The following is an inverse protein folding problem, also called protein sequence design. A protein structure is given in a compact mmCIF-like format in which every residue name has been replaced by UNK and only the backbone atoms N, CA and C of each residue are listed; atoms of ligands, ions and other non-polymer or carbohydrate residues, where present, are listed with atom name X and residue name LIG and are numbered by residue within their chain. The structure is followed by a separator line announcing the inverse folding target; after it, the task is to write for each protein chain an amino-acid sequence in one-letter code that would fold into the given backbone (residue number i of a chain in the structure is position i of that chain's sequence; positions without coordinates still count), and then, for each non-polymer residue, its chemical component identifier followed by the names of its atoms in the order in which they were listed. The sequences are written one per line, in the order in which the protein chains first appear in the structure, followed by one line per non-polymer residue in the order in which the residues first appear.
data_IF_900356055066
#
_entry.id   IF_900356055066
#
_cell.length_a   1.000
_cell.length_b   1.000
_cell.length_c   1.000
_cell.angle_alpha   90.00
_cell.angle_beta   90.00
_cell.angle_gamma   90.00
#
_symmetry.space_group_name_H-M   'P 1'
#
loop_
_entity.id
_entity.type
_entity.pdbx_description
1 polymer ?
#
# COMPACT_ATOMS: atom_id res chain seq x y z
N UNK A 1 -10.16 -31.52 7.33
CA UNK A 1 -11.05 -30.93 6.34
C UNK A 1 -11.11 -29.50 6.32
N UNK A 2 -11.20 -29.24 4.66
CA UNK A 2 -10.87 -27.86 4.40
C UNK A 2 -12.11 -27.28 4.78
N UNK A 3 -11.73 -25.91 5.69
CA UNK A 3 -12.86 -25.19 6.10
C UNK A 3 -12.97 -24.39 5.26
N UNK A 4 -14.58 -24.29 4.93
CA UNK A 4 -15.29 -23.47 3.91
C UNK A 4 -15.22 -22.47 4.05
N UNK A 5 -14.36 -21.55 3.23
CA UNK A 5 -13.97 -19.95 3.28
C UNK A 5 -15.48 -19.22 3.85
N UNK A 6 -15.40 -18.53 4.86
CA UNK A 6 -16.19 -17.47 5.06
C UNK A 6 -16.30 -16.35 4.31
N UNK A 7 -15.96 -16.35 3.08
CA UNK A 7 -16.36 -15.43 2.42
C UNK A 7 -15.68 -15.84 1.00
N UNK A 8 -16.27 -16.45 0.11
CA UNK A 8 -15.73 -17.03 -1.23
C UNK A 8 -16.05 -16.17 -2.40
N UNK A 9 -15.33 -14.75 -2.44
CA UNK A 9 -15.66 -13.52 -3.43
C UNK A 9 -14.44 -12.52 -3.81
N UNK A 10 -14.20 -12.39 -4.59
CA UNK A 10 -13.07 -11.13 -5.01
C UNK A 10 -12.81 -10.46 -3.81
N UNK A 11 -11.06 -10.20 -3.21
CA UNK A 11 -10.85 -9.17 -2.01
C UNK A 11 -10.46 -7.83 -2.93
N UNK A 12 -10.60 -7.23 -2.24
CA UNK A 12 -8.88 -5.64 -2.10
C UNK A 12 -8.20 -6.12 -0.75
N UNK A 13 -7.41 -5.71 -0.70
CA UNK A 13 -6.05 -5.43 0.56
C UNK A 13 -5.42 -4.22 0.61
N UNK A 14 -5.85 -3.82 1.36
CA UNK A 14 -5.32 -2.26 1.61
C UNK A 14 -3.96 -1.95 2.54
N UNK A 15 -4.06 -2.77 3.40
CA UNK A 15 -2.95 -3.26 4.68
C UNK A 15 -2.21 -4.31 4.64
N UNK A 16 -1.03 -4.40 3.92
CA UNK A 16 -0.18 -6.02 4.69
C UNK A 16 1.25 -5.39 4.29
N UNK A 17 1.80 -6.32 5.00
CA UNK A 17 3.36 -5.83 4.99
C UNK A 17 4.06 -6.67 4.40
N UNK A 18 4.93 -6.81 3.34
CA UNK A 18 5.84 -7.23 2.88
C UNK A 18 6.59 -8.47 3.60
N UNK A 19 7.65 -7.32 4.52
CA UNK A 19 8.60 -7.78 5.05
C UNK A 19 7.33 -8.87 6.18
N UNK A 20 6.34 -8.04 6.56
CA UNK A 20 5.66 -9.52 7.31
C UNK A 20 5.11 -10.61 7.04
N UNK A 21 4.92 -10.55 5.80
CA UNK A 21 4.23 -11.71 4.84
C UNK A 21 5.16 -13.01 4.01
N UNK A 22 6.19 -12.72 4.09
CA UNK A 22 7.46 -13.75 3.81
C UNK A 22 6.69 -15.43 4.02
N UNK A 23 6.69 -16.10 3.07
CA UNK A 23 7.21 -17.74 3.13
C UNK A 23 8.04 -17.94 3.82
N UNK A 24 7.66 -19.09 5.16
CA UNK A 24 8.66 -19.68 5.69
C UNK A 24 10.16 -20.60 5.38
N UNK A 25 9.37 -20.96 4.07
CA UNK A 25 10.05 -21.95 3.33
C UNK A 25 10.98 -20.98 3.02
N UNK A 26 11.31 -19.94 2.36
CA UNK A 26 11.70 -19.35 1.39
C UNK A 26 13.06 -18.31 2.63
N UNK A 27 12.21 -18.22 3.80
CA UNK A 27 13.34 -17.44 4.64
C UNK A 27 14.81 -18.63 4.98
N UNK A 28 14.18 -20.14 5.27
CA UNK A 28 14.81 -21.15 5.97
C UNK A 28 15.85 -21.12 4.40
N UNK A 29 15.44 -21.22 3.26
CA UNK A 29 16.32 -21.42 1.94
C UNK A 29 17.47 -20.47 2.13
N UNK A 30 16.76 -19.32 1.93
CA UNK A 30 17.79 -17.87 2.12
C UNK A 30 18.92 -17.76 3.28
N UNK A 31 18.23 -18.34 4.84
CA UNK A 31 18.93 -18.56 5.93
C UNK A 31 20.04 -19.82 5.49
N UNK A 32 19.50 -20.40 5.01
CA UNK A 32 20.85 -21.72 4.51
C UNK A 32 21.59 -21.12 3.53
N UNK A 33 21.27 -20.78 2.82
CA UNK A 33 22.32 -20.29 0.88
C UNK A 33 23.09 -19.38 2.12
N UNK A 34 22.61 -18.53 2.67
CA UNK A 34 23.91 -17.69 3.48
C UNK A 34 24.12 -17.31 4.24
N UNK A 35 24.31 -18.91 4.95
CA UNK A 35 24.99 -19.10 6.37
C UNK A 35 24.25 -18.16 7.41
N UNK A 36 23.07 -17.61 7.41
CA UNK A 36 22.79 -16.92 8.35
C UNK A 36 21.78 -17.56 9.30
N UNK A 37 22.27 -17.80 10.33
CA UNK A 37 21.42 -18.98 11.73
C UNK A 37 19.93 -18.03 11.98
N UNK A 38 18.98 -19.17 12.05
CA UNK A 38 17.55 -19.28 12.35
C UNK A 38 17.57 -20.01 13.58
N UNK A 39 16.23 -19.65 14.14
CA UNK A 39 15.89 -20.33 15.67
C UNK A 39 15.47 -21.69 15.20
N UNK A 40 15.03 -21.50 13.90
CA UNK A 40 14.30 -22.98 13.57
C UNK A 40 14.96 -24.11 12.22
N UNK A 41 14.42 -25.15 12.20
CA UNK A 41 14.98 -25.83 10.85
C UNK A 41 13.62 -26.07 9.97
N UNK A 42 13.14 -26.30 10.12
CA UNK A 42 11.43 -26.80 9.06
C UNK A 42 11.03 -25.36 9.36
N UNK A 43 9.83 -25.18 8.36
CA UNK A 43 8.57 -24.21 8.33
C UNK A 43 7.78 -24.51 9.25
N UNK A 44 7.70 -25.34 9.96
CA UNK A 44 6.77 -25.60 11.10
C UNK A 44 6.95 -25.34 12.37
N UNK A 45 8.47 -25.26 12.71
CA UNK A 45 9.30 -24.82 14.26
C UNK A 45 9.72 -23.15 14.12
N UNK A 46 9.49 -23.05 12.97
CA UNK A 46 10.33 -21.55 12.54
C UNK A 46 8.39 -20.70 12.08
N UNK A 47 7.44 -21.26 12.16
CA UNK A 47 6.22 -20.65 12.31
C UNK A 47 5.56 -20.60 13.83
N UNK A 48 6.00 -21.28 14.45
CA UNK A 48 5.57 -21.63 15.82
C UNK A 48 6.02 -20.65 16.32
N UNK A 49 7.61 -20.20 16.63
CA UNK A 49 8.43 -19.22 16.71
C UNK A 49 7.85 -17.83 16.43
N UNK A 50 8.23 -17.59 15.16
CA UNK A 50 7.32 -16.47 15.05
C UNK A 50 6.36 -15.85 15.27
N UNK A 51 5.40 -16.89 14.74
CA UNK A 51 3.99 -16.67 14.89
C UNK A 51 3.72 -16.20 16.39
N UNK A 52 2.03 -15.64 16.69
CA UNK A 52 1.66 -15.51 17.59
C UNK A 52 0.29 -16.02 17.93
N UNK A 53 -0.12 -16.86 18.62
CA UNK A 53 -1.21 -17.11 19.13
C UNK A 53 -1.86 -16.27 20.43
N UNK A 54 -0.92 -15.87 20.86
CA UNK A 54 -1.62 -14.75 21.95
C UNK A 54 -1.44 -13.41 22.31
N UNK A 55 -2.06 -12.54 22.46
CA UNK A 55 -1.64 -11.35 22.12
C UNK A 55 -0.59 -10.76 22.93
N UNK A 56 0.26 -9.99 22.34
CA UNK A 56 1.64 -9.25 23.09
C UNK A 56 1.22 -7.49 23.02
N UNK A 57 2.15 -7.11 23.37
CA UNK A 57 2.47 -5.88 23.18
C UNK A 57 2.65 -5.47 21.56
N UNK A 58 2.72 -4.48 21.21
CA UNK A 58 3.15 -4.29 19.51
C UNK A 58 4.51 -3.95 19.34
N UNK A 59 5.40 -3.48 21.10
CA UNK A 59 7.01 -3.78 20.79
C UNK A 59 7.34 -5.21 20.77
N UNK A 60 6.32 -6.15 21.63
CA UNK A 60 6.47 -7.35 21.31
C UNK A 60 6.74 -8.04 19.87
N UNK A 61 5.29 -8.08 19.62
CA UNK A 61 5.21 -8.07 18.08
C UNK A 61 6.54 -8.10 17.08
N UNK A 62 6.78 -6.76 17.25
CA UNK A 62 7.71 -6.30 15.97
C UNK A 62 9.31 -7.04 16.22
N UNK A 63 9.25 -7.07 17.69
CA UNK A 63 10.63 -8.06 17.97
C UNK A 63 10.32 -9.38 17.22
N UNK A 64 9.61 -9.95 16.43
CA UNK A 64 8.98 -11.13 15.92
C UNK A 64 10.44 -10.84 14.67
N UNK A 65 10.50 -9.73 13.83
CA UNK A 65 11.17 -9.76 12.89
C UNK A 65 12.48 -9.64 13.23
N UNK A 66 12.94 -9.63 13.89
CA UNK A 66 14.62 -9.90 14.10
C UNK A 66 14.62 -11.55 14.28
N UNK A 67 14.16 -12.27 14.04
CA UNK A 67 14.39 -13.59 13.91
C UNK A 67 14.44 -13.97 12.13
N UNK A 68 13.77 -13.25 11.43
CA UNK A 68 14.06 -13.63 10.20
C UNK A 68 14.12 -12.90 8.98
N UNK A 69 14.23 -11.13 9.69
CA UNK A 69 14.60 -10.08 8.95
C UNK A 69 16.33 -10.27 8.02
N UNK A 70 17.22 -11.09 9.11
CA UNK A 70 18.61 -10.96 8.35
C UNK A 70 19.06 -11.52 7.35
N UNK A 71 17.90 -12.97 7.22
CA UNK A 71 17.66 -13.90 6.12
C UNK A 71 17.30 -13.20 4.74
N UNK A 72 16.85 -11.89 4.91
CA UNK A 72 16.21 -11.57 3.70
C UNK A 72 17.20 -10.38 3.27
N UNK A 73 17.26 -9.34 4.12
CA UNK A 73 17.38 -8.05 4.24
C UNK A 73 19.55 -8.42 3.38
N UNK A 74 19.23 -7.33 3.00
CA UNK A 74 21.08 -7.10 2.02
C UNK A 74 20.83 -8.33 0.35
N UNK A 75 19.90 -9.08 0.74
CA UNK A 75 19.99 -10.42 -0.59
C UNK A 75 19.04 -10.09 -1.62
N UNK A 76 19.48 -9.12 -2.70
CA UNK A 76 18.80 -8.91 -4.30
C UNK A 76 17.81 -10.06 -4.49
N UNK A 77 18.17 -10.98 -4.54
CA UNK A 77 17.22 -12.42 -5.29
C UNK A 77 16.58 -13.13 -3.97
N UNK A 78 16.11 -12.47 -2.77
CA UNK A 78 15.32 -12.73 -1.62
C UNK A 78 14.55 -11.68 -1.92
N UNK A 79 14.72 -10.34 -1.78
CA UNK A 79 13.71 -9.22 -1.98
C UNK A 79 13.22 -9.55 -3.50
N UNK A 80 13.27 -9.92 -4.41
CA UNK A 80 13.25 -9.78 -5.21
C UNK A 80 11.90 -11.20 -5.49
N UNK A 81 12.16 -12.07 -5.19
CA UNK A 81 11.56 -13.64 -4.75
C UNK A 81 10.38 -13.35 -3.99
N UNK A 82 10.52 -12.96 -2.46
CA UNK A 82 9.67 -12.62 -1.47
C UNK A 82 8.43 -11.51 -2.50
N UNK A 83 8.73 -10.78 -3.37
CA UNK A 83 7.65 -9.74 -3.73
C UNK A 83 7.12 -10.67 -4.37
N UNK A 84 7.48 -11.18 -5.36
CA UNK A 84 7.01 -12.59 -6.31
C UNK A 84 6.01 -13.72 -6.14
N UNK A 85 5.86 -14.29 -4.69
CA UNK A 85 5.62 -15.32 -4.09
C UNK A 85 4.82 -14.37 -3.25
N UNK A 86 4.44 -13.07 -2.73
CA UNK A 86 3.50 -12.39 -2.33
C UNK A 86 2.37 -12.27 -3.03
N UNK A 87 2.44 -11.80 -4.46
CA UNK A 87 1.57 -11.91 -5.35
C UNK A 87 0.72 -13.53 -5.67
N UNK A 88 1.68 -14.61 -5.20
CA UNK A 88 1.39 -15.70 -5.60
C UNK A 88 0.42 -15.99 -4.54
N UNK A 89 0.48 -15.51 -3.29
CA UNK A 89 -0.46 -16.04 -2.03
C UNK A 89 -1.09 -15.31 -2.19
N UNK A 90 -1.63 -14.04 -2.41
CA UNK A 90 -2.73 -13.29 -2.61
C UNK A 90 -3.77 -13.44 -3.68
N UNK A 91 -2.94 -14.46 -4.88
CA UNK A 91 -4.49 -14.88 -5.83
C UNK A 91 -4.79 -15.77 -5.13
N UNK A 92 -3.98 -16.58 -3.94
CA UNK A 92 -4.67 -18.30 -3.45
C UNK A 92 -6.02 -17.51 -2.61
N UNK A 93 -5.42 -16.62 -2.06
CA UNK A 93 -6.72 -15.49 -1.09
C UNK A 93 -7.42 -15.40 -2.05
N UNK A 94 -8.16 -15.22 -2.86
CA UNK A 94 -8.60 -14.62 -4.09
C UNK A 94 -8.58 -12.98 -3.90
N UNK A 95 -7.88 -12.38 -3.86
CA UNK A 95 -7.57 -11.31 -4.01
C UNK A 95 -7.11 -10.81 -5.30
N UNK A 96 -8.08 -9.16 -5.70
CA UNK A 96 -7.71 -8.90 -6.56
C UNK A 96 -7.09 -7.23 -6.64
N UNK A 97 -6.65 -6.68 -5.69
CA UNK A 97 -5.95 -5.19 -5.60
C UNK A 97 -5.36 -6.08 -4.27
N UNK A 98 -4.32 -5.52 -4.46
CA UNK A 98 -3.40 -5.32 -3.29
C UNK A 98 -2.41 -4.52 -3.29
N UNK A 99 -2.42 -3.45 -1.73
CA UNK A 99 -1.25 -2.70 -1.76
C UNK A 99 -0.36 -3.02 -0.70
N UNK A 100 0.81 -3.52 -0.71
CA UNK A 100 1.62 -4.28 -0.10
C UNK A 100 2.70 -3.02 0.40
N UNK A 101 3.10 -2.78 2.21
CA UNK A 101 3.75 -1.84 2.16
C UNK A 101 5.05 -2.29 2.73
N UNK A 102 5.83 -1.58 2.92
CA UNK A 102 7.76 -2.31 3.39
C UNK A 102 8.19 -0.80 3.92
N UNK A 103 9.18 -1.13 4.34
CA UNK A 103 10.33 0.00 4.90
C UNK A 103 11.45 -0.58 3.33
N UNK A 104 12.36 -0.05 2.87
CA UNK A 104 12.87 0.22 1.65
C UNK A 104 14.22 -0.18 2.17
N UNK A 105 14.90 0.95 3.46
CA UNK A 105 15.54 1.03 4.83
C UNK A 105 15.78 -0.54 5.05
N UNK A 106 14.66 -0.86 5.89
CA UNK A 106 15.14 -2.31 6.30
C UNK A 106 15.79 -3.70 5.65
N UNK A 107 15.50 -3.40 4.12
CA UNK A 107 16.19 -4.41 3.67
C UNK A 107 16.94 -4.33 2.80
N UNK A 108 17.52 -3.42 3.10
CA UNK A 108 19.26 -2.44 2.43
C UNK A 108 20.28 -3.04 3.19
N UNK A 109 21.37 -2.74 2.94
CA UNK A 109 23.00 -3.08 3.89
C UNK A 109 23.89 -2.03 3.18
N UNK A 110 23.40 -0.92 2.72
CA UNK A 110 24.07 0.07 2.14
C UNK A 110 23.18 1.58 1.73
N UNK A 111 24.47 2.68 2.04
CA UNK A 111 23.14 3.82 2.43
C UNK A 111 22.05 4.41 2.81
N UNK A 112 22.46 3.23 3.96
CA UNK A 112 21.49 3.07 5.34
C UNK A 112 21.91 3.44 6.45
N UNK A 113 21.81 4.55 7.36
CA UNK A 113 22.07 4.48 8.91
C UNK A 113 21.22 4.89 9.91
N UNK A 114 20.91 3.71 10.70
CA UNK A 114 21.93 2.35 11.06
C UNK A 114 21.79 1.68 10.03
N UNK A 115 22.97 0.63 9.81
CA UNK A 115 22.67 -0.38 9.06
C UNK A 115 21.72 -1.30 9.87
N UNK A 116 20.69 -1.80 9.30
CA UNK A 116 19.84 -2.92 9.77
C UNK A 116 20.10 -3.89 9.75
N UNK A 117 19.55 -4.86 11.30
CA UNK A 117 19.91 -6.45 11.41
C UNK A 117 21.40 -6.70 11.77
N UNK A 118 22.16 -5.85 12.39
CA UNK A 118 23.57 -6.33 12.29
C UNK A 118 24.59 -6.27 11.13
N UNK A 119 23.81 -6.43 9.48
CA UNK A 119 24.59 -6.57 8.35
C UNK A 119 25.65 -5.75 8.59
N UNK A 120 26.94 -6.37 8.00
CA UNK A 120 27.96 -5.50 7.34
C UNK A 120 27.27 -4.68 6.08
N UNK A 121 28.46 -3.79 5.92
CA UNK A 121 28.22 -2.83 4.73
C UNK A 121 28.51 -3.32 3.01
N UNK A 122 27.30 -3.65 2.43
CA UNK A 122 27.14 -4.02 1.29
C UNK A 122 27.15 -2.99 0.34
N UNK A 123 26.34 -3.43 -0.60
CA UNK A 123 26.19 -2.33 -2.09
C UNK A 123 24.35 -2.56 -2.34
N UNK A 124 23.71 -2.85 -1.79
CA UNK A 124 22.45 -3.02 -1.96
C UNK A 124 21.39 -1.46 -1.19
N UNK A 125 21.08 -0.75 -2.12
CA UNK A 125 20.73 0.48 -1.37
C UNK A 125 19.39 0.73 -1.33
N UNK A 126 18.60 1.20 -0.57
CA UNK A 126 17.40 1.04 -0.59
C UNK A 126 16.35 1.67 -2.10
N UNK A 127 16.92 2.22 -2.77
CA UNK A 127 17.10 2.64 -3.80
C UNK A 127 16.57 1.75 -4.63
N UNK A 128 18.00 0.79 -4.48
CA UNK A 128 17.43 -0.11 -5.37
C UNK A 128 16.97 -1.56 -4.78
N UNK A 129 16.57 -1.82 -3.56
CA UNK A 129 14.93 -2.49 -3.11
C UNK A 129 13.99 -2.14 -3.67
N UNK A 130 13.56 -0.46 -3.84
CA UNK A 130 12.42 -0.59 -4.18
C UNK A 130 12.40 -0.79 -5.81
N UNK A 131 13.07 -0.86 -6.89
CA UNK A 131 13.58 -1.65 -7.86
C UNK A 131 13.07 -3.02 -8.21
N UNK A 132 13.83 -3.72 -6.76
CA UNK A 132 13.87 -4.80 -7.10
C UNK A 132 12.37 -5.97 -6.66
N UNK A 133 11.93 -5.22 -5.32
CA UNK A 133 10.90 -5.38 -5.11
C UNK A 133 9.51 -5.05 -6.40
N UNK A 134 9.73 -3.83 -6.92
CA UNK A 134 8.83 -3.35 -7.86
C UNK A 134 9.16 -4.79 -9.27
N UNK A 135 10.22 -4.92 -9.37
CA UNK A 135 10.40 -6.09 -10.56
C UNK A 135 9.54 -7.25 -10.05
N UNK A 136 9.83 -8.06 -8.56
CA UNK A 136 9.06 -8.64 -8.21
C UNK A 136 7.62 -8.64 -7.98
N UNK A 137 6.67 -7.71 -7.86
CA UNK A 137 5.41 -7.60 -7.99
C UNK A 137 4.90 -7.55 -9.58
N UNK A 138 5.76 -7.05 -10.51
CA UNK A 138 5.79 -6.60 -11.57
C UNK A 138 5.08 -8.11 -12.39
N UNK A 139 6.01 -8.81 -12.13
CA UNK A 139 6.45 -10.26 -12.26
C UNK A 139 5.33 -11.16 -11.76
N UNK A 140 4.71 -10.62 -10.71
CA UNK A 140 3.46 -11.43 -9.85
C UNK A 140 2.35 -11.06 -10.24
N UNK A 141 2.24 -10.02 -10.63
CA UNK A 141 1.33 -9.31 -11.68
C UNK A 141 1.00 -9.93 -12.87
N UNK A 142 1.76 -10.05 -13.55
CA UNK A 142 1.57 -10.56 -14.60
C UNK A 142 1.32 -12.05 -14.29
N UNK A 143 1.67 -13.20 -13.83
CA UNK A 143 1.92 -14.27 -13.76
C UNK A 143 0.63 -14.83 -13.18
N UNK A 144 -0.42 -14.03 -12.49
CA UNK A 144 -1.02 -14.33 -11.12
C UNK A 144 -2.19 -13.80 -11.50
N UNK A 145 -2.59 -12.67 -11.96
CA UNK A 145 -3.04 -11.67 -12.68
C UNK A 145 -4.18 -10.89 -11.56
N UNK A 146 -3.09 -10.59 -10.71
CA UNK A 146 -3.73 -9.99 -9.26
C UNK A 146 -2.87 -8.65 -9.35
N UNK A 147 -3.63 -7.55 -9.35
CA UNK A 147 -3.17 -6.20 -9.29
C UNK A 147 -2.33 -5.46 -8.20
N UNK A 148 -1.47 -5.20 -8.41
CA UNK A 148 -0.62 -4.77 -6.97
C UNK A 148 0.47 -3.41 -6.79
N UNK A 149 0.27 -2.79 -5.76
CA UNK A 149 0.71 -1.42 -5.84
C UNK A 149 1.67 -1.71 -4.78
N UNK A 150 2.59 -1.08 -4.61
CA UNK A 150 3.29 -0.77 -3.36
C UNK A 150 3.37 0.47 -2.34
N UNK A 151 3.57 0.58 -1.48
CA UNK A 151 3.67 1.85 -0.30
C UNK A 151 5.14 2.06 0.57
N UNK A 152 5.47 2.73 0.61
CA UNK A 152 7.05 2.64 1.28
C UNK A 152 6.44 3.50 2.84
N UNK A 153 6.88 2.61 3.86
CA UNK A 153 7.13 2.94 5.00
C UNK A 153 8.47 3.95 5.61
N UNK A 154 7.58 5.46 6.03
CA UNK A 154 8.82 5.82 7.08
C UNK A 154 8.75 5.06 8.78
N UNK A 155 9.81 4.25 9.34
CA UNK A 155 9.88 4.11 10.74
C UNK A 155 10.16 5.29 11.36
N UNK A 156 8.73 5.20 12.78
CA UNK A 156 8.44 6.06 14.07
C UNK A 156 10.00 6.17 14.40
N UNK A 157 11.23 5.38 14.63
CA UNK A 157 12.45 5.75 15.11
C UNK A 157 13.18 5.56 14.27
N UNK A 158 13.28 5.97 13.36
CA UNK A 158 14.32 6.63 12.19
C UNK A 158 13.55 7.64 11.45
N UNK A 159 13.23 9.20 11.94
CA UNK A 159 13.22 10.19 11.12
C UNK A 159 13.70 10.27 10.22
N UNK A 160 15.46 10.12 9.94
CA UNK A 160 16.36 10.38 9.22
C UNK A 160 16.12 9.72 7.77
N UNK A 161 15.06 9.09 7.91
CA UNK A 161 15.04 7.93 6.81
C UNK A 161 13.84 8.70 6.03
N UNK A 162 13.06 9.50 6.44
CA UNK A 162 11.54 10.03 5.70
C UNK A 162 11.90 11.02 4.72
N UNK A 163 12.88 11.59 4.64
CA UNK A 163 12.98 12.40 3.16
C UNK A 163 13.41 11.69 2.03
N UNK A 164 14.35 10.60 2.39
CA UNK A 164 14.69 9.57 1.05
C UNK A 164 13.34 8.66 1.09
N UNK A 165 12.71 8.24 1.22
CA UNK A 165 11.54 7.42 1.30
C UNK A 165 10.34 8.21 0.56
N UNK A 166 9.69 9.86 0.85
CA UNK A 166 9.29 10.44 -0.23
C UNK A 166 10.00 10.80 -1.67
N UNK A 167 11.39 10.77 -1.23
CA UNK A 167 11.96 10.86 -2.92
C UNK A 167 11.93 9.78 -3.73
N UNK A 168 11.87 8.68 -3.10
CA UNK A 168 11.67 7.08 -3.46
C UNK A 168 9.91 6.78 -4.25
N UNK A 169 9.38 7.21 -2.97
CA UNK A 169 7.70 7.77 -4.02
C UNK A 169 7.67 8.28 -5.15
N UNK A 170 8.42 9.43 -5.46
CA UNK A 170 8.49 10.13 -6.56
C UNK A 170 9.22 10.04 -7.66
N UNK A 171 9.75 9.15 -6.78
CA UNK A 171 11.12 8.44 -8.36
C UNK A 171 9.74 7.07 -8.89
N UNK A 172 9.73 6.10 -8.16
CA UNK A 172 8.79 5.27 -8.19
C UNK A 172 7.59 5.03 -8.56
N UNK A 173 6.78 5.95 -8.54
CA UNK A 173 5.48 6.64 -8.89
C UNK A 173 4.82 6.03 -9.98
N UNK A 174 5.85 5.51 -11.16
CA UNK A 174 5.38 4.86 -11.95
C UNK A 174 5.27 3.39 -12.34
N UNK A 175 5.97 2.95 -11.06
CA UNK A 175 6.87 1.38 -10.99
C UNK A 175 5.93 0.83 -9.78
N UNK A 176 5.43 0.51 -9.66
CA UNK A 176 3.85 0.04 -8.52
C UNK A 176 3.89 0.92 -7.21
N UNK A 177 4.88 1.91 -7.22
CA UNK A 177 4.91 3.05 -5.51
C UNK A 177 3.58 3.71 -5.81
N UNK A 178 2.75 3.80 -4.90
CA UNK A 178 1.59 4.39 -4.83
C UNK A 178 1.36 5.71 -3.71
N UNK A 179 1.54 5.17 -2.36
CA UNK A 179 1.65 6.16 -1.16
C UNK A 179 3.10 6.33 -0.35
N UNK A 180 2.81 7.02 0.33
CA UNK A 180 3.92 6.99 1.63
C UNK A 180 3.34 6.58 3.09
N UNK A 181 4.05 5.77 3.88
CA UNK A 181 3.27 5.17 4.89
C UNK A 181 4.44 6.11 6.37
N UNK A 182 3.77 5.45 7.45
CA UNK A 182 4.35 5.93 8.83
C UNK A 182 4.09 4.68 9.95
N UNK A 183 5.08 3.61 10.19
CA UNK A 183 5.20 2.38 10.47
C UNK A 183 6.05 2.67 11.75
N UNK A 184 6.23 1.37 12.22
CA UNK A 184 6.82 0.94 13.32
C UNK A 184 6.03 1.49 14.91
N UNK A 185 6.84 1.37 15.93
CA UNK A 185 6.32 1.59 17.55
C UNK A 185 5.59 2.95 17.58
N UNK A 186 4.38 2.73 17.84
CA UNK A 186 3.33 4.18 18.35
C UNK A 186 3.26 4.55 19.56
N UNK A 187 4.32 3.43 20.34
CA UNK A 187 4.41 4.02 21.69
C UNK A 187 5.61 5.10 22.01
N UNK A 188 6.34 5.82 20.90
CA UNK A 188 7.42 6.47 20.72
C UNK A 188 6.65 8.23 21.15
N UNK A 189 6.66 8.44 22.12
CA UNK A 189 5.78 9.43 22.30
C UNK A 189 6.44 10.81 21.25
N UNK A 190 5.40 11.48 20.86
CA UNK A 190 5.16 12.38 20.14
C UNK A 190 6.43 12.09 18.30
N UNK A 191 6.66 10.60 18.23
CA UNK A 191 7.18 10.42 17.16
C UNK A 191 6.08 10.71 15.79
N UNK A 192 5.06 11.17 16.02
CA UNK A 192 4.10 11.44 14.72
C UNK A 192 4.69 13.17 14.45
N UNK A 193 5.19 13.71 15.49
CA UNK A 193 5.91 14.98 14.87
C UNK A 193 7.15 15.43 14.96
N UNK A 194 7.97 14.23 15.03
CA UNK A 194 9.19 14.90 14.11
C UNK A 194 9.61 15.10 13.22
N UNK A 195 10.25 16.45 12.76
CA UNK A 195 10.69 17.47 12.04
C UNK A 195 10.47 16.30 10.33
N UNK A 196 11.28 16.12 10.84
CA UNK A 196 11.80 14.74 8.92
C UNK A 196 10.69 14.46 8.49
N UNK A 197 9.94 13.35 9.70
CA UNK A 197 8.34 12.86 9.35
C UNK A 197 7.47 13.51 8.36
N UNK A 198 7.21 15.05 8.85
CA UNK A 198 6.46 15.82 9.11
C UNK A 198 6.59 16.82 8.15
N UNK A 199 8.14 17.06 7.35
CA UNK A 199 8.52 17.11 6.08
C UNK A 199 8.33 16.51 4.63
N UNK A 200 8.65 15.12 5.03
CA UNK A 200 8.37 14.38 4.15
C UNK A 200 7.13 14.10 3.88
N UNK A 201 5.92 14.11 4.69
CA UNK A 201 4.50 14.14 4.18
C UNK A 201 4.35 15.79 3.53
N UNK A 202 5.02 16.70 4.32
CA UNK A 202 3.84 18.42 3.57
C UNK A 202 5.04 18.25 2.01
N UNK A 203 5.96 17.63 1.80
CA UNK A 203 6.24 17.43 0.22
C UNK A 203 5.71 15.91 -0.17
N UNK A 204 5.18 14.93 -0.06
CA UNK A 204 4.04 14.01 -0.41
C UNK A 204 2.69 14.68 -1.00
N UNK A 205 2.22 16.07 0.35
CA UNK A 205 1.08 17.03 -0.39
C UNK A 205 1.62 17.44 -1.63
N UNK A 206 2.84 18.30 -1.49
CA UNK A 206 3.07 19.14 -2.90
C UNK A 206 3.61 18.62 -3.99
N UNK A 207 3.99 16.95 -3.69
CA UNK A 207 4.54 16.41 -5.15
C UNK A 207 3.20 15.57 -5.21
N UNK A 208 1.80 15.51 -4.88
CA UNK A 208 0.30 14.63 -5.30
C UNK A 208 0.78 13.29 -4.43
N UNK A 209 1.34 12.68 -3.92
CA UNK A 209 1.91 11.70 -3.50
C UNK A 209 0.92 10.95 -2.78
N UNK A 210 0.27 10.02 -2.45
CA UNK A 210 -0.91 9.70 -1.67
C UNK A 210 -0.48 9.35 0.01
N UNK A 211 -0.82 9.24 1.18
CA UNK A 211 -0.95 9.28 2.18
C UNK A 211 -1.65 8.44 3.10
N UNK A 212 -0.84 7.16 3.91
CA UNK A 212 -1.34 6.37 4.85
C UNK A 212 -0.56 6.85 6.00
N UNK A 213 -1.22 6.76 7.21
CA UNK A 213 -0.28 6.47 8.59
C UNK A 213 -1.10 5.57 9.14
N UNK A 214 -0.08 4.72 10.15
CA UNK A 214 -0.43 3.69 11.47
C UNK A 214 -0.83 4.92 12.91
N UNK A 215 -2.41 4.72 12.88
CA UNK A 215 -2.29 5.64 14.24
C UNK A 215 -3.37 5.02 15.06
N UNK A 216 -3.57 5.18 16.36
CA UNK A 216 -4.25 4.69 16.65
C UNK A 216 -4.75 3.26 16.55
N UNK A 217 -3.55 2.70 16.62
CA UNK A 217 -3.26 1.29 16.54
C UNK A 217 -3.32 0.34 18.43
N UNK A 218 -2.15 1.14 19.06
CA UNK A 218 -2.17 0.99 20.07
C UNK A 218 -1.92 2.85 20.80
N UNK A 219 -1.48 3.26 20.23
CA UNK A 219 -1.45 5.42 20.96
C UNK A 219 -2.67 5.59 21.06
N UNK A 220 -2.82 6.90 21.46
CA UNK A 220 -3.98 7.10 21.60
C UNK A 220 -5.09 8.17 20.62
N UNK A 221 -6.30 8.73 21.06
CA UNK A 221 -6.95 9.66 19.93
C UNK A 221 -6.39 10.45 19.40
N UNK A 222 -5.00 11.33 19.94
CA UNK A 222 -4.35 12.36 20.12
C UNK A 222 -3.48 11.52 19.12
N UNK A 223 -2.88 10.59 18.62
CA UNK A 223 -1.71 10.26 17.47
C UNK A 223 -2.88 10.33 16.37
N UNK A 224 -4.17 9.94 16.31
CA UNK A 224 -5.09 10.26 15.35
C UNK A 224 -5.36 11.96 14.98
N UNK A 225 -5.33 12.30 15.60
CA UNK A 225 -5.53 13.98 15.82
C UNK A 225 -4.26 15.00 14.83
N UNK A 226 -3.10 14.42 15.25
CA UNK A 226 -1.78 14.80 14.91
C UNK A 226 -1.53 14.64 13.46
N UNK A 227 -2.19 13.38 12.90
CA UNK A 227 -1.45 13.22 11.73
C UNK A 227 -2.58 13.36 11.04
N UNK A 228 -3.94 13.52 11.28
CA UNK A 228 -5.40 14.08 10.96
C UNK A 228 -5.22 15.70 10.46
N UNK A 229 -4.28 16.60 10.75
CA UNK A 229 -4.34 17.73 10.86
C UNK A 229 -4.92 18.17 11.89
N UNK A 230 -6.19 17.94 12.25
CA UNK A 230 -7.73 18.25 12.63
C UNK A 230 -7.00 18.59 14.79
N UNK A 231 -6.82 20.37 14.57
CA UNK A 231 -6.65 20.91 15.79
C UNK A 231 -7.75 19.99 17.10
N UNK A 232 -7.30 19.33 17.74
CA UNK A 232 -8.47 19.34 18.61
C UNK A 232 -9.07 20.77 18.96
N UNK A 233 -10.66 20.66 19.70
CA UNK A 233 -11.22 21.84 19.66
C UNK A 233 -10.97 22.20 21.08
N UNK A 234 -10.16 23.64 21.08
CA UNK A 234 -10.03 24.62 21.91
C UNK A 234 -9.09 25.34 20.90
N UNK A 235 -9.87 26.43 20.71
CA UNK A 235 -9.25 27.63 19.58
C UNK A 235 -7.74 28.16 20.36
N UNK A 236 -6.98 27.92 19.37
CA UNK A 236 -5.75 28.89 19.84
C UNK A 236 -6.01 30.77 19.79
N UNK A 237 -5.97 31.55 21.15
CA UNK A 237 -5.77 33.07 20.72
C UNK A 237 -4.66 32.85 19.48
N UNK A 238 -4.75 34.06 18.83
CA UNK A 238 -4.08 35.27 18.03
C UNK A 238 -2.35 35.20 17.99
N UNK A 239 -1.68 34.71 19.21
CA UNK A 239 -0.51 35.05 19.15
C UNK A 239 0.27 34.22 19.22
N UNK A 240 0.32 32.93 18.72
CA UNK A 240 1.08 31.35 19.27
C UNK A 240 1.55 31.57 17.59
N UNK A 241 3.05 31.08 17.09
CA UNK A 241 3.45 30.46 15.62
C UNK A 241 3.08 29.30 15.57
N UNK A 242 2.39 28.83 14.41
CA UNK A 242 1.82 27.96 13.83
C UNK A 242 3.01 26.91 13.67
N UNK A 243 2.96 25.81 14.46
CA UNK A 243 3.79 24.55 14.61
C UNK A 243 3.54 23.82 13.51
N UNK A 244 4.11 23.12 12.81
CA UNK A 244 4.50 22.24 11.68
C UNK A 244 2.92 21.47 11.80
N UNK A 245 2.56 21.64 10.49
CA UNK A 245 0.93 20.61 10.57
C UNK A 245 1.38 19.61 9.37
N UNK A 246 0.46 18.81 9.87
CA UNK A 246 0.29 17.85 9.14
C UNK A 246 -1.09 18.44 7.84
N UNK A 247 -0.68 18.61 6.82
CA UNK A 247 -1.84 19.47 6.24
C UNK A 247 -3.12 19.17 6.32
N UNK A 248 -4.23 19.75 6.62
CA UNK A 248 -5.47 19.56 6.59
C UNK A 248 -6.39 18.79 5.66
N UNK A 249 -7.44 17.85 6.02
CA UNK A 249 -7.35 16.93 5.32
C UNK A 249 -8.69 17.47 4.22
N UNK A 250 -8.89 17.87 3.09
CA UNK A 250 -10.12 17.69 2.14
C UNK A 250 -11.18 16.75 2.42
N UNK A 251 -11.91 16.87 3.79
CA UNK A 251 -12.71 16.30 3.84
C UNK A 251 -13.89 17.67 3.36
N UNK A 252 -14.78 17.46 1.94
CA UNK A 252 -16.01 17.75 1.71
C UNK A 252 -16.86 16.33 2.81
N UNK A 253 -17.87 16.80 3.80
CA UNK A 253 -18.53 15.83 4.00
C UNK A 253 -19.89 15.47 3.45
N UNK A 254 -19.43 14.25 2.57
CA UNK A 254 -20.32 13.31 1.78
C UNK A 254 -21.50 12.67 2.99
N UNK A 255 -22.67 13.26 3.67
CA UNK A 255 -23.43 13.28 4.33
C UNK A 255 -24.56 12.80 3.32
N UNK A 256 -25.06 11.78 3.05
CA UNK A 256 -26.27 11.30 2.46
C UNK A 256 -27.32 12.03 3.24
N UNK A 257 -28.28 12.85 2.83
CA UNK A 257 -29.24 12.99 2.98
C UNK A 257 -30.26 12.09 2.77
N UNK A 258 -30.24 11.18 3.68
CA UNK A 258 -31.81 10.26 3.78
C UNK A 258 -33.06 11.11 3.71
N UNK A 259 -33.36 11.80 2.45
CA UNK A 259 -34.58 12.43 2.60
C UNK A 259 -35.83 11.06 2.48
N UNK A 260 -36.58 10.88 3.43
CA UNK A 260 -37.90 9.99 3.19
C UNK A 260 -38.45 10.53 1.77
N UNK A 261 -38.95 9.71 0.88
CA UNK A 261 -39.96 10.03 0.30
C UNK A 261 -40.73 8.93 0.52
N UNK A 262 -41.63 8.75 0.88
CA UNK A 262 -43.01 7.72 0.87
C UNK A 262 -44.30 8.36 -0.52
N UNK A 263 -44.44 8.20 -1.03
CA UNK A 263 -45.62 8.30 -1.70
C UNK A 263 -45.62 8.12 -3.36
N UNK A 264 -46.80 6.76 -3.36
CA UNK A 264 -46.37 5.90 -4.64
C UNK A 264 -47.39 6.74 -5.93
N UNK A 265 -47.15 6.14 -7.10
CA UNK A 265 -48.32 6.03 -8.27
C UNK A 265 -48.01 4.79 -9.36
N UNK A 266 -49.27 4.25 -9.40
CA UNK A 266 -49.39 3.16 -9.73
C UNK A 266 -48.91 2.99 -11.58
N UNK A 267 -48.42 1.63 -11.49
CA UNK A 267 -48.56 0.92 -13.14
C UNK A 267 -49.83 0.38 -14.00
N UNK A 268 -50.52 0.35 -15.08
CA UNK A 268 -51.15 -0.77 -14.69
C UNK A 268 -50.22 -1.42 -15.98
N UNK A 269 -51.50 -2.67 -16.01
CA UNK A 269 -51.02 -4.06 -16.78
C UNK A 269 -50.85 -4.22 -17.90
N UNK A 270 -50.41 -5.09 -19.20
CA UNK A 270 -49.57 -5.51 -20.17
C UNK A 270 -51.01 -5.81 -21.36
N UNK A 271 -50.66 -5.96 -22.38
CA UNK A 271 -51.21 -6.37 -23.65
C UNK A 271 -50.41 -6.60 -24.83
N UNK A 272 -49.78 -8.01 -25.33
CA UNK A 272 -49.49 -8.52 -26.60
C UNK A 272 -50.70 -8.77 -27.44
N UNK A 273 -50.98 -9.29 -28.21
CA UNK A 273 -49.72 -10.38 -29.30
C UNK A 273 -49.11 -10.06 -30.53
N UNK A 274 -48.30 -10.25 -30.79
CA UNK A 274 -47.77 -9.92 -32.31
C UNK A 274 -48.10 -10.18 -34.33
N UNK A 275 -47.93 -11.44 -34.69
CA UNK A 275 -46.67 -11.76 -35.40
C UNK A 275 -46.00 -10.95 -36.77
N UNK A 276 -44.77 -11.88 -37.18
CA UNK A 276 -44.56 -12.05 -38.56
C UNK A 276 -43.24 -10.93 -39.03
N UNK A 277 -42.07 -10.99 -39.48
CA UNK A 277 -41.77 -12.08 -40.43
C UNK A 277 -40.48 -12.20 -41.02
N UNK A 278 -39.57 -13.30 -41.56
CA UNK A 278 -38.42 -13.80 -41.80
C UNK A 278 -37.86 -13.14 -42.28
N UNK A 279 -36.21 -13.21 -42.88
CA UNK A 279 -35.24 -13.14 -44.20
C UNK A 279 -34.78 -11.76 -44.27
N UNK A 280 -33.33 -11.88 -45.20
CA UNK A 280 -32.16 -12.49 -45.11
C UNK A 280 -31.32 -11.89 -45.71
N UNK A 281 -30.07 -12.09 -45.73
CA UNK A 281 -28.66 -12.22 -46.45
C UNK A 281 -28.40 -10.12 -47.38
N UNK A 282 -27.56 -9.95 -47.52
CA UNK A 282 -26.80 -9.19 -48.09
C UNK A 282 -25.54 -8.68 -48.06
N UNK A 283 -24.52 -9.44 -48.50
CA UNK A 283 -23.06 -9.27 -49.13
C UNK A 283 -23.59 -7.95 -49.87
N UNK A 284 -22.05 -7.16 -49.84
CA UNK A 284 -21.17 -6.30 -51.13
C UNK A 284 -19.79 -5.66 -50.33
N UNK A 285 -18.95 -6.53 -50.91
CA UNK A 285 -17.69 -5.77 -50.70
C UNK A 285 -17.14 -4.49 -51.89
N UNK A 286 -16.30 -3.68 -51.59
CA UNK A 286 -15.45 -2.99 -52.33
C UNK A 286 -14.81 -1.75 -51.34
N UNK A 287 -13.71 -1.58 -51.43
CA UNK A 287 -12.15 -0.79 -52.01
C UNK A 287 -12.89 0.90 -52.51
N UNK A 288 -11.48 1.39 -51.96
CA UNK A 288 -11.22 2.86 -52.46
C UNK A 288 -10.33 3.53 -51.41
N UNK A 289 -9.48 3.65 -51.74
CA UNK A 289 -8.01 4.05 -50.76
C UNK A 289 -8.39 5.96 -51.22
N UNK A 290 -7.73 6.87 -50.18
CA UNK A 290 -6.94 7.57 -50.43
C UNK A 290 -6.77 8.57 -49.26
N UNK A 291 -5.05 8.91 -48.80
CA UNK A 291 -4.70 9.61 -48.06
C UNK A 291 -4.90 10.93 -48.18
N UNK A 292 -5.40 11.92 -46.98
CA UNK A 292 -4.69 13.54 -47.13
C UNK A 292 -4.67 13.76 -46.38
N UNK A 293 -4.13 14.85 -45.64
CA UNK A 293 -3.93 15.62 -44.57
C UNK A 293 -4.38 16.34 -43.26
N UNK A 294 -4.46 16.45 -42.42
CA UNK A 294 -4.66 17.38 -41.23
C UNK A 294 -5.57 18.52 -41.21
N UNK A 295 -6.15 18.63 -40.26
CA UNK A 295 -6.23 19.64 -39.34
C UNK A 295 -6.65 19.58 -37.71
N UNK A 296 -6.43 19.34 -36.71
CA UNK A 296 -6.51 19.08 -35.29
C UNK A 296 -7.37 20.63 -34.77
N UNK A 297 -8.30 20.33 -34.14
CA UNK A 297 -8.51 20.98 -33.21
C UNK A 297 -8.08 20.34 -31.72
N UNK A 298 -7.78 21.80 -30.86
CA UNK A 298 -6.79 21.55 -29.68
C UNK A 298 -8.16 21.88 -28.77
N UNK A 299 -8.67 20.89 -28.03
CA UNK A 299 -9.59 20.34 -27.07
C UNK A 299 -8.67 20.52 -25.62
N UNK A 300 -8.61 21.87 -25.32
CA UNK A 300 -7.69 21.49 -23.93
C UNK A 300 -8.71 21.14 -23.48
N UNK A 301 -8.21 19.70 -22.51
CA UNK A 301 -8.99 19.11 -21.43
C UNK A 301 -8.50 19.59 -19.74
N UNK A 302 -9.67 20.76 -19.08
CA UNK A 302 -9.39 20.63 -17.80
C UNK A 302 -9.34 19.52 -16.81
N UNK A 303 -8.41 18.74 -16.64
CA UNK A 303 -8.62 17.73 -15.45
C UNK A 303 -9.08 18.10 -14.28
N UNK A 304 -9.63 18.38 -14.01
CA UNK A 304 -9.77 18.68 -12.64
C UNK A 304 -10.29 16.88 -11.64
N UNK A 305 -8.84 16.44 -11.42
CA UNK A 305 -8.68 15.62 -10.57
C UNK A 305 -8.92 15.89 -9.08
N UNK A 306 -10.01 15.84 -8.74
CA UNK A 306 -10.57 15.73 -7.44
C UNK A 306 -10.59 13.93 -6.73
N UNK A 307 -9.58 13.38 -6.49
CA UNK A 307 -9.55 12.00 -5.93
C UNK A 307 -9.02 12.73 -4.31
N UNK A 308 -10.01 11.89 -3.24
CA UNK A 308 -9.89 11.85 -1.74
C UNK A 308 -9.00 11.62 -1.30
N UNK A 309 -7.70 12.27 -1.09
CA UNK A 309 -6.25 11.63 -0.65
C UNK A 309 -5.78 11.43 0.52
N UNK A 310 -6.37 10.65 1.47
CA UNK A 310 -6.31 9.95 2.82
C UNK A 310 -6.82 8.59 2.81
N UNK A 311 -6.50 7.98 3.49
CA UNK A 311 -6.80 6.73 4.46
C UNK A 311 -6.01 6.79 5.55
N UNK A 312 -6.89 6.66 6.59
CA UNK A 312 -6.56 6.73 7.94
C UNK A 312 -6.68 4.93 8.60
N UNK A 313 -5.39 4.49 9.29
CA UNK A 313 -5.82 3.18 9.76
C UNK A 313 -5.64 3.35 11.27
N UNK A 314 -7.14 2.85 11.76
CA UNK A 314 -7.06 2.69 12.84
C UNK A 314 -7.39 1.11 12.95
N UNK A 315 -6.90 0.22 13.91
CA UNK A 315 -7.60 -1.11 14.06
C UNK A 315 -8.83 -1.35 15.29
#
# INVERSE_FOLDING_TARGET
MAQTPAFDKPKVELHVHLDGAIKPETILYYGRKRGIALPANTPEELQDIIGMDKPLSLPGFLAKFDYYMPAIAGCREAIKRTAYEFVETKAKEGVVYVEVRYSPHLLANSNVEPIPWNQAEGDLTPDEVVRLVGQGLQDGERDFGVKVRSILCCMRHQPSWSPEVVELCKKYRQQTVVAIDLAGDESIQGSSLFPEHVKAYAEAVESGIHRTVHAGEVGSAQVVREVSGRAGGRGPSPRSPRGPRWAPPCLSTGRGHAQDREAGARLPHPGGPGPLQQAAAGKHALRGSKTTRLTTPSTRMTHSSSSPPWTLITR
#
